data_IF_430617867463
#
_entry.id   IF_430617867463
#
_cell.length_a   1.000
_cell.length_b   1.000
_cell.length_c   1.000
_cell.angle_alpha   90.00
_cell.angle_beta   90.00
_cell.angle_gamma   90.00
#
_symmetry.space_group_name_H-M   'P 1'
#
loop_
_entity.id
_entity.type
_entity.pdbx_description
1 polymer ?
#
# COMPACT_ATOMS: atom_id res chain seq x y z
N UNK A 1 -19.78 3.01 -0.37
CA UNK A 1 -18.91 2.55 -1.56
C UNK A 1 -18.20 1.31 -0.83
N UNK A 2 -18.33 0.36 -1.04
CA UNK A 2 -17.24 -1.28 -0.51
C UNK A 2 -16.29 -1.15 -1.66
N UNK A 3 -14.97 -1.42 -1.10
CA UNK A 3 -13.72 -1.31 -1.62
C UNK A 3 -13.28 -2.53 -0.67
N UNK A 4 -12.90 -3.75 -1.75
CA UNK A 4 -12.57 -5.02 -0.90
C UNK A 4 -10.79 -4.76 -0.85
N UNK A 5 -10.03 -4.95 0.73
CA UNK A 5 -8.77 -4.95 0.88
C UNK A 5 -8.43 -6.26 1.21
N UNK A 6 -7.06 -6.46 0.46
CA UNK A 6 -6.23 -7.85 1.14
C UNK A 6 -5.27 -7.57 1.60
N UNK A 7 -4.72 -8.15 3.06
CA UNK A 7 -3.76 -7.83 3.81
C UNK A 7 -2.58 -8.63 2.39
N UNK A 8 -1.72 -7.94 2.37
CA UNK A 8 -0.15 -8.72 1.98
C UNK A 8 0.82 -8.89 2.72
N UNK A 9 1.08 -8.20 4.07
CA UNK A 9 2.04 -8.27 4.88
C UNK A 9 2.22 -6.74 5.36
N UNK A 10 3.19 -6.76 6.52
CA UNK A 10 3.42 -6.02 7.76
C UNK A 10 5.02 -5.48 7.86
N UNK A 11 5.60 -4.40 7.95
CA UNK A 11 6.61 -3.78 8.56
C UNK A 11 6.92 -3.49 9.81
N UNK A 12 7.94 -3.69 10.73
CA UNK A 12 7.71 -3.08 11.63
C UNK A 12 9.62 -3.30 12.11
N UNK A 13 9.61 -1.48 12.04
CA UNK A 13 10.52 -0.48 12.41
C UNK A 13 10.15 0.14 13.51
N UNK A 14 11.10 0.09 15.17
CA UNK A 14 11.06 0.43 16.55
C UNK A 14 9.71 0.78 16.83
N UNK A 15 9.18 2.37 16.61
CA UNK A 15 7.64 2.17 17.21
C UNK A 15 6.62 2.51 15.70
N UNK A 16 7.15 2.17 14.71
CA UNK A 16 6.48 2.12 13.27
C UNK A 16 6.38 1.17 13.10
N UNK A 17 4.84 0.53 12.66
CA UNK A 17 4.13 -0.37 12.51
C UNK A 17 3.55 -0.43 10.84
N UNK A 18 3.67 -0.73 9.94
CA UNK A 18 2.74 -0.47 8.49
C UNK A 18 2.69 -1.83 8.24
N UNK A 19 1.16 -1.68 7.74
CA UNK A 19 0.49 -2.46 6.81
C UNK A 19 0.06 -2.38 5.46
N UNK A 20 0.17 -3.59 4.94
CA UNK A 20 0.07 -2.99 3.20
C UNK A 20 -0.71 -4.06 3.15
N UNK A 21 -1.75 -3.22 1.70
CA UNK A 21 -3.08 -3.60 1.62
C UNK A 21 -2.78 -3.61 0.02
N UNK A 22 -3.46 -4.61 -0.78
CA UNK A 22 -3.81 -4.59 -1.79
C UNK A 22 -5.11 -3.77 -2.09
N UNK A 23 -5.99 -3.06 -2.56
CA UNK A 23 -7.01 -2.34 -2.63
C UNK A 23 -7.80 -2.79 -3.70
N UNK A 24 -9.22 -3.13 -4.17
CA UNK A 24 -9.56 -3.31 -5.28
C UNK A 24 -11.41 -2.26 -5.14
N UNK A 25 -11.18 -1.58 -6.23
CA UNK A 25 -12.20 -1.00 -6.70
C UNK A 25 -12.98 -0.75 -8.00
N UNK A 26 -14.14 -1.65 -8.18
CA UNK A 26 -14.25 -1.59 -9.60
C UNK A 26 -13.60 -2.72 -10.25
N UNK A 27 -12.93 -2.10 -11.71
CA UNK A 27 -12.08 -2.52 -12.29
C UNK A 27 -10.53 -2.48 -11.55
N UNK A 28 -10.67 -1.74 -10.53
CA UNK A 28 -8.93 -0.66 -10.44
C UNK A 28 -8.64 -1.42 -9.03
N UNK A 29 -7.33 -1.48 -9.25
CA UNK A 29 -5.92 -2.07 -8.45
C UNK A 29 -5.38 -1.38 -7.81
N UNK A 30 -5.26 -1.41 -6.45
CA UNK A 30 -4.37 -0.25 -5.58
C UNK A 30 -3.48 -0.48 -4.70
N UNK A 31 -2.72 0.49 -4.17
CA UNK A 31 -2.00 -0.44 -2.53
C UNK A 31 -2.51 0.85 -1.44
N UNK A 32 -2.75 0.48 -0.40
CA UNK A 32 -2.84 1.00 0.50
C UNK A 32 -2.02 0.47 1.81
N UNK A 33 -1.47 1.65 2.61
CA UNK A 33 -0.40 1.27 3.44
C UNK A 33 -1.20 1.99 4.50
N UNK A 34 -1.12 1.32 5.88
CA UNK A 34 -1.83 2.15 7.16
C UNK A 34 -0.49 2.09 8.06
N UNK A 35 -0.25 3.35 8.69
CA UNK A 35 0.72 3.42 9.60
C UNK A 35 0.39 3.58 10.77
N UNK A 36 0.77 2.70 11.92
CA UNK A 36 0.21 2.73 13.10
C UNK A 36 1.80 3.38 13.89
N UNK A 37 1.64 4.74 14.53
CA UNK A 37 1.90 5.45 15.34
C UNK A 37 1.40 5.89 16.98
N UNK A 38 2.78 5.96 17.75
CA UNK A 38 2.09 6.79 19.10
C UNK A 38 1.08 7.71 18.92
N UNK A 39 0.74 8.65 18.09
CA UNK A 39 0.19 9.53 17.77
C UNK A 39 -1.37 9.17 17.46
N UNK A 40 -1.33 7.77 16.47
CA UNK A 40 -2.18 7.07 16.01
C UNK A 40 -2.12 6.80 14.66
N UNK A 41 -3.08 6.47 14.13
CA UNK A 41 -3.09 5.31 12.75
C UNK A 41 -3.21 6.56 11.34
N UNK A 42 -2.54 6.49 10.59
CA UNK A 42 -2.54 6.90 9.35
C UNK A 42 -2.70 6.31 8.21
N UNK A 43 -3.49 6.30 7.04
CA UNK A 43 -3.61 5.53 6.26
C UNK A 43 -3.95 6.37 4.75
N UNK A 44 -3.45 5.80 3.99
CA UNK A 44 -3.00 6.52 2.74
C UNK A 44 -3.44 4.98 1.46
N UNK A 45 -3.92 5.69 0.12
CA UNK A 45 -4.10 4.68 -1.06
C UNK A 45 -4.33 5.18 -1.96
N UNK A 46 -3.32 4.31 -3.20
CA UNK A 46 -3.53 4.98 -4.23
C UNK A 46 -3.88 3.84 -5.48
N UNK A 47 -4.58 4.15 -6.35
CA UNK A 47 -5.03 3.15 -7.51
C UNK A 47 -3.97 3.33 -9.12
N UNK A 48 -3.58 2.59 -9.07
CA UNK A 48 -2.46 2.46 -10.76
C UNK A 48 -2.94 1.56 -11.53
N UNK A 49 -3.63 0.64 -11.47
CA UNK A 49 -3.51 -0.36 -12.65
C UNK A 49 -4.88 -1.28 -12.42
N UNK A 50 -5.44 -1.96 -13.69
CA UNK A 50 -6.26 -3.29 -13.79
C UNK A 50 -6.02 -3.91 -13.42
N UNK A 51 -4.70 -4.65 -13.36
CA UNK A 51 -4.43 -5.76 -13.24
C UNK A 51 -4.02 -6.47 -11.71
N UNK A 52 -4.68 -7.13 -11.28
CA UNK A 52 -4.35 -7.67 -9.97
C UNK A 52 -3.46 -7.94 -9.21
N UNK A 53 -2.56 -8.83 -10.47
CA UNK A 53 -1.40 -9.40 -10.00
C UNK A 53 -0.26 -8.83 -10.08
N UNK A 54 -0.14 -7.57 -10.68
CA UNK A 54 0.62 -6.32 -11.08
C UNK A 54 0.49 -5.93 -9.70
N UNK A 55 -0.42 -5.57 -8.63
CA UNK A 55 -0.98 -4.22 -7.88
C UNK A 55 -0.55 -5.52 -6.64
N UNK A 56 -0.70 -6.84 -6.54
CA UNK A 56 -0.10 -7.38 -5.68
C UNK A 56 1.88 -7.78 -5.58
N UNK A 57 2.08 -7.69 -6.84
CA UNK A 57 3.56 -7.72 -6.96
C UNK A 57 4.15 -6.28 -5.97
N UNK A 58 3.58 -5.47 -6.64
CA UNK A 58 4.23 -3.98 -6.88
C UNK A 58 3.51 -3.93 -4.38
N UNK A 59 2.62 -4.21 -4.14
CA UNK A 59 2.82 -4.58 -2.83
C UNK A 59 3.62 -5.04 -2.04
N UNK A 60 3.79 -6.41 -2.58
CA UNK A 60 4.95 -7.20 -1.69
C UNK A 60 6.44 -6.42 -2.15
N UNK A 61 6.72 -5.80 -3.37
CA UNK A 61 7.95 -5.01 -3.49
C UNK A 61 8.06 -3.85 -2.46
N UNK A 62 7.03 -3.06 -1.99
CA UNK A 62 6.79 -2.01 -1.17
C UNK A 62 7.11 -2.59 0.16
N UNK A 63 6.51 -3.89 0.72
CA UNK A 63 6.26 -4.25 1.75
C UNK A 63 8.04 -4.80 1.98
N UNK A 64 8.59 -5.37 1.48
CA UNK A 64 9.84 -5.91 1.54
C UNK A 64 11.06 -5.01 1.27
N UNK A 65 10.65 -3.90 1.25
CA UNK A 65 11.14 -2.25 0.93
C UNK A 65 11.01 -1.25 2.07
N UNK A 66 10.20 -2.03 3.18
CA UNK A 66 9.61 -1.03 4.50
C UNK A 66 8.84 0.58 4.07
N UNK A 67 8.39 0.45 2.60
CA UNK A 67 7.92 1.51 2.36
C UNK A 67 7.08 2.12 3.16
N UNK A 68 7.13 3.66 3.34
CA UNK A 68 6.48 4.49 4.15
C UNK A 68 5.16 4.95 3.05
N UNK A 69 4.14 5.49 3.74
CA UNK A 69 2.99 6.73 3.63
C UNK A 69 3.70 7.37 2.60
N UNK A 70 4.71 8.45 3.00
CA UNK A 70 5.17 9.12 2.46
C UNK A 70 6.07 9.28 1.32
N UNK A 71 6.71 7.73 0.91
CA UNK A 71 7.57 7.20 -0.07
C UNK A 71 6.94 6.46 -0.83
N UNK A 72 5.46 6.00 -0.72
CA UNK A 72 4.40 5.21 -2.02
C UNK A 72 4.50 5.78 -2.76
N UNK A 73 3.50 7.55 -2.34
CA UNK A 73 3.64 7.91 -3.90
C UNK A 73 4.50 8.42 -4.69
N UNK A 74 5.68 8.55 -3.90
CA UNK A 74 6.51 9.11 -4.94
C UNK A 74 7.08 7.59 -6.16
N UNK A 75 7.10 6.54 -5.19
CA UNK A 75 7.55 5.22 -5.77
C UNK A 75 6.89 4.79 -7.00
N UNK A 76 4.98 5.18 -6.56
CA UNK A 76 4.24 4.87 -8.02
C UNK A 76 4.19 5.78 -8.40
N UNK A 77 4.63 6.88 -8.33
CA UNK A 77 4.31 8.10 -9.47
C UNK A 77 5.61 7.59 -10.45
N UNK A 78 6.63 7.42 -9.95
CA UNK A 78 7.96 6.58 -10.58
C UNK A 78 7.73 5.40 -11.69
N UNK A 79 7.10 4.54 -10.76
CA UNK A 79 6.37 3.16 -11.59
C UNK A 79 5.37 3.50 -12.78
N UNK A 80 4.30 4.23 -12.79
CA UNK A 80 3.96 4.70 -13.79
C UNK A 80 4.15 5.06 -15.16
N UNK A 81 5.71 5.75 -15.04
CA UNK A 81 5.68 6.76 -15.95
C UNK A 81 6.42 5.58 -17.31
#
# INVERSE_FOLDING_TARGET
MLFNKVYVGEAVENTLQIQYFVIQRENFYGIGLEEATERGILCDYEYFTEEQEEALEVAKMLQQGSVTLTSMTEILDDYIQ
#
